data_IF_640354197103
#
_entry.id   IF_640354197103
#
_cell.length_a   1.000
_cell.length_b   1.000
_cell.length_c   1.000
_cell.angle_alpha   90.00
_cell.angle_beta   90.00
_cell.angle_gamma   90.00
#
_symmetry.space_group_name_H-M   'P 1'
#
loop_
_entity.id
_entity.type
_entity.pdbx_description
1 polymer ?
#
# COMPACT_ATOMS: atom_id res chain seq x y z
N UNK A 1 0.08 12.57 -2.31
CA UNK A 1 -1.10 12.40 -2.73
C UNK A 1 -2.39 12.72 -2.26
N UNK A 2 -2.97 13.33 -3.33
CA UNK A 2 -4.38 14.49 -2.93
C UNK A 2 -5.41 13.81 -1.94
N UNK A 3 -6.09 12.03 -2.67
CA UNK A 3 -6.50 11.28 -1.65
C UNK A 3 -5.91 10.85 -0.47
N UNK A 4 -4.76 10.51 -0.27
CA UNK A 4 -4.24 10.43 1.16
C UNK A 4 -4.91 10.85 2.35
N UNK A 5 -5.13 10.82 3.27
CA UNK A 5 -5.61 11.25 4.71
C UNK A 5 -3.91 10.63 5.63
N UNK A 6 -3.81 11.56 6.64
CA UNK A 6 -2.81 11.56 7.44
C UNK A 6 -2.70 12.56 8.26
N UNK A 7 -0.90 12.54 7.86
CA UNK A 7 -0.09 13.56 8.57
C UNK A 7 0.49 14.09 7.54
N UNK A 8 0.73 15.30 7.18
CA UNK A 8 1.33 16.10 6.51
C UNK A 8 2.16 17.04 7.39
N UNK A 9 3.20 17.25 6.68
CA UNK A 9 4.21 18.08 7.27
C UNK A 9 4.69 19.65 6.64
N UNK A 10 4.49 20.28 6.91
CA UNK A 10 4.63 21.91 5.87
C UNK A 10 5.92 22.29 7.00
N UNK A 11 6.79 23.27 6.26
CA UNK A 11 7.80 23.96 6.73
C UNK A 11 7.67 25.49 6.68
N UNK A 12 8.17 26.76 7.53
CA UNK A 12 7.84 27.91 7.20
C UNK A 12 9.04 28.48 7.21
N UNK A 13 10.43 27.55 7.17
CA UNK A 13 11.63 28.23 7.18
C UNK A 13 12.60 27.17 5.24
N UNK A 14 12.89 28.18 4.58
CA UNK A 14 13.63 27.47 3.55
C UNK A 14 14.78 26.47 3.58
N UNK A 15 15.05 26.82 3.97
CA UNK A 15 16.47 25.94 4.60
C UNK A 15 15.94 24.28 5.32
N UNK A 16 14.94 24.98 6.60
CA UNK A 16 14.83 23.90 6.88
C UNK A 16 13.84 22.67 5.77
N UNK A 17 13.33 23.40 4.91
CA UNK A 17 12.31 23.17 3.50
C UNK A 17 13.26 22.16 2.57
N UNK A 18 14.26 22.87 2.51
CA UNK A 18 15.45 22.10 1.55
C UNK A 18 16.40 20.91 2.44
N UNK A 19 16.58 21.42 3.98
CA UNK A 19 17.10 20.12 4.48
C UNK A 19 16.38 18.46 4.44
N UNK A 20 14.67 19.06 4.74
CA UNK A 20 14.21 18.01 4.70
C UNK A 20 13.47 17.34 3.29
N UNK A 21 13.55 18.10 2.10
CA UNK A 21 13.55 17.81 1.12
C UNK A 21 14.62 16.71 0.79
N UNK A 22 15.76 16.92 1.10
CA UNK A 22 17.01 16.34 0.69
C UNK A 22 16.57 14.42 1.91
N UNK A 23 16.57 15.03 2.94
CA UNK A 23 15.72 13.73 3.61
C UNK A 23 15.25 12.42 2.87
N UNK A 24 14.37 13.26 2.24
CA UNK A 24 13.00 12.50 1.65
C UNK A 24 13.58 11.92 0.63
N UNK A 25 14.57 12.93 -0.23
CA UNK A 25 15.17 12.28 -1.30
C UNK A 25 16.58 11.32 -1.19
N UNK A 26 17.02 11.49 0.36
CA UNK A 26 18.01 10.74 1.02
C UNK A 26 16.98 8.86 1.65
N UNK A 27 15.97 8.84 1.29
CA UNK A 27 14.94 8.31 2.37
C UNK A 27 15.59 8.13 3.34
N UNK A 28 15.84 8.93 4.17
CA UNK A 28 16.37 9.51 5.99
C UNK A 28 14.86 9.38 6.64
N UNK A 29 13.72 9.65 6.11
CA UNK A 29 12.45 9.65 6.47
C UNK A 29 11.55 8.58 7.12
N UNK A 30 11.42 8.51 8.01
CA UNK A 30 10.57 7.30 8.38
C UNK A 30 9.09 7.67 8.18
N UNK A 31 8.29 6.60 7.26
CA UNK A 31 6.93 7.08 7.07
C UNK A 31 5.89 5.75 7.53
N UNK A 32 4.99 5.98 8.24
CA UNK A 32 4.20 4.57 8.46
C UNK A 32 2.91 4.76 7.74
N UNK A 33 2.12 3.80 6.99
CA UNK A 33 0.87 3.88 6.48
C UNK A 33 -0.03 2.71 6.51
N UNK A 34 -1.16 3.11 6.91
CA UNK A 34 -1.76 1.76 6.93
C UNK A 34 -2.82 2.17 5.35
N UNK A 35 -3.33 0.84 5.49
CA UNK A 35 -4.22 0.77 3.96
C UNK A 35 -5.42 -0.45 4.58
N UNK A 36 -6.20 -0.14 3.20
CA UNK A 36 -7.36 -1.56 3.21
C UNK A 36 -7.02 -1.79 1.98
N UNK A 37 -6.82 -3.39 1.85
CA UNK A 37 -6.70 -4.01 0.62
C UNK A 37 -7.48 -4.65 0.20
N UNK A 38 -7.98 -5.16 -1.19
CA UNK A 38 -8.68 -6.13 -1.56
C UNK A 38 -7.92 -7.39 -1.14
N UNK A 39 -9.14 -8.60 -0.45
CA UNK A 39 -8.64 -9.92 -0.27
C UNK A 39 -8.68 -10.24 0.96
N UNK A 40 -8.28 -11.31 1.57
CA UNK A 40 -8.25 -12.48 2.89
C UNK A 40 -7.05 -12.26 3.09
N UNK A 41 -5.85 -11.48 3.61
CA UNK A 41 -4.97 -11.43 4.17
C UNK A 41 -3.70 -11.16 3.05
N UNK A 42 -2.53 -11.58 3.30
CA UNK A 42 -1.57 -11.75 2.41
C UNK A 42 -0.99 -13.45 2.26
N UNK A 43 -0.25 -13.72 1.45
CA UNK A 43 0.75 -14.84 1.43
C UNK A 43 1.33 -15.06 2.55
N UNK A 44 1.96 -14.42 2.68
CA UNK A 44 2.64 -13.95 4.23
C UNK A 44 2.11 -12.47 5.03
N UNK A 45 2.56 -12.96 6.30
CA UNK A 45 2.08 -11.60 7.33
C UNK A 45 2.36 -10.14 7.27
N UNK A 46 3.88 -10.85 7.06
CA UNK A 46 4.99 -9.41 6.85
C UNK A 46 5.88 -10.36 5.96
N UNK A 47 6.12 -8.75 4.92
CA UNK A 47 7.08 -9.04 3.90
C UNK A 47 7.72 -8.16 3.62
N UNK A 48 8.08 -8.03 2.11
CA UNK A 48 8.86 -6.42 1.58
C UNK A 48 8.79 -6.78 -0.03
N UNK A 49 7.96 -5.92 -0.74
CA UNK A 49 7.76 -5.64 -1.78
C UNK A 49 8.86 -4.62 -2.59
N UNK A 50 9.42 -5.45 -3.10
CA UNK A 50 10.73 -5.15 -4.66
C UNK A 50 10.44 -4.56 -5.73
N UNK A 51 10.63 -3.47 -6.66
CA UNK A 51 9.86 -3.51 -7.81
C UNK A 51 10.66 -2.13 -8.12
N UNK A 52 10.54 -2.54 -9.76
CA UNK A 52 11.03 -0.54 -10.16
C UNK A 52 9.84 -0.35 -11.00
N UNK A 53 10.14 1.23 -10.84
CA UNK A 53 8.84 2.11 -10.90
C UNK A 53 9.33 3.23 -11.62
N UNK A 54 8.41 3.46 -12.86
CA UNK A 54 8.69 4.57 -13.96
C UNK A 54 7.41 5.39 -13.76
N UNK A 55 7.66 6.70 -13.97
CA UNK A 55 6.42 8.24 -14.01
C UNK A 55 5.90 7.44 -15.61
N UNK A 56 4.60 7.40 -15.58
CA UNK A 56 4.12 7.56 -17.18
C UNK A 56 3.47 8.89 -17.13
N UNK A 57 2.90 8.72 -18.66
CA UNK A 57 1.68 10.16 -18.46
C UNK A 57 0.13 9.42 -18.76
N UNK A 58 -0.29 9.60 -17.84
CA UNK A 58 -2.31 9.26 -17.74
C UNK A 58 -3.11 10.18 -19.00
N UNK A 59 -4.12 9.06 -19.01
CA UNK A 59 -4.84 9.95 -19.62
C UNK A 59 -5.66 11.73 -19.03
N UNK A 60 -5.39 12.56 -19.87
CA UNK A 60 -5.99 14.17 -19.62
C UNK A 60 -4.25 14.42 -19.26
N UNK A 61 -3.17 14.07 -19.27
CA UNK A 61 -1.58 14.73 -19.13
C UNK A 61 -0.92 14.44 -17.22
N UNK A 62 -1.86 13.71 -16.20
CA UNK A 62 -1.63 13.36 -15.74
C UNK A 62 -0.70 12.23 -14.78
N UNK A 63 0.57 12.86 -14.49
CA UNK A 63 1.05 11.80 -13.83
C UNK A 63 0.46 10.61 -13.36
N UNK A 64 1.23 9.56 -13.83
CA UNK A 64 0.82 8.10 -13.19
C UNK A 64 2.27 7.54 -13.04
N UNK A 65 2.41 5.98 -12.34
CA UNK A 65 3.48 5.42 -12.29
C UNK A 65 3.56 3.77 -12.85
N UNK A 66 4.05 2.85 -12.85
CA UNK A 66 3.79 1.53 -13.33
C UNK A 66 5.03 0.96 -12.70
N UNK A 67 5.07 -0.45 -12.58
CA UNK A 67 5.78 -1.55 -12.27
C UNK A 67 7.11 -2.04 -13.69
N UNK A 68 7.76 -2.40 -13.23
CA UNK A 68 8.75 -3.02 -14.87
C UNK A 68 10.17 -2.50 -15.03
N UNK A 69 9.63 -1.05 -14.51
CA UNK A 69 11.38 -0.50 -15.30
C UNK A 69 11.56 0.93 -14.67
N UNK A 70 12.18 1.72 -14.07
CA UNK A 70 12.70 2.77 -13.72
C UNK A 70 13.39 2.97 -12.25
N UNK A 71 13.14 3.65 -11.68
CA UNK A 71 13.86 3.32 -9.87
C UNK A 71 13.47 2.64 -8.85
N UNK A 72 14.48 2.01 -8.10
CA UNK A 72 13.85 1.29 -7.28
C UNK A 72 12.57 1.54 -6.54
N UNK A 73 12.15 0.91 -6.05
CA UNK A 73 10.84 0.84 -5.24
C UNK A 73 10.82 -0.21 -4.17
N UNK A 74 11.02 0.40 -2.71
CA UNK A 74 10.63 -0.90 -1.80
C UNK A 74 9.82 -0.42 -0.60
N UNK A 75 8.97 -1.69 -0.09
CA UNK A 75 8.13 -1.36 0.91
C UNK A 75 8.06 -2.48 1.52
N UNK A 76 7.91 -2.16 2.95
CA UNK A 76 7.87 -3.44 4.22
C UNK A 76 6.37 -3.24 4.31
N UNK A 77 6.06 -4.37 4.50
CA UNK A 77 4.58 -4.76 4.73
C UNK A 77 3.91 -5.78 5.93
N UNK A 78 3.05 -5.33 6.78
CA UNK A 78 2.79 -6.44 7.47
C UNK A 78 1.02 -6.06 7.71
N UNK A 79 0.52 -7.70 7.47
CA UNK A 79 -0.94 -7.91 7.57
C UNK A 79 -1.66 -7.55 9.11
N UNK A 80 -2.08 -7.13 9.10
CA UNK A 80 -2.89 -6.65 10.78
C UNK A 80 -3.74 -7.65 10.86
N UNK A 81 -5.28 -7.69 10.23
CA UNK A 81 -5.63 -8.50 10.43
C UNK A 81 -7.51 -8.15 8.63
N UNK A 82 -8.11 -9.17 8.64
CA UNK A 82 -9.11 -8.96 7.80
C UNK A 82 -10.36 -9.24 8.21
N UNK A 83 -11.56 -8.55 7.56
CA UNK A 83 -13.24 -8.62 7.73
C UNK A 83 -13.47 -9.90 7.09
N UNK A 84 -14.28 -9.79 7.60
CA UNK A 84 -15.06 -11.25 7.11
C UNK A 84 -16.52 -10.87 6.03
N UNK A 85 -17.19 -11.80 5.92
CA UNK A 85 -18.27 -11.66 4.74
C UNK A 85 -18.02 -11.74 3.25
N UNK A 86 -18.87 -11.70 2.25
CA UNK A 86 -18.64 -11.58 1.11
C UNK A 86 -17.66 -10.55 0.58
N UNK A 87 -17.01 -9.33 1.04
CA UNK A 87 -16.47 -8.45 0.58
C UNK A 87 -15.03 -8.31 1.11
N UNK A 88 -14.15 -9.13 0.95
CA UNK A 88 -12.60 -9.63 1.70
C UNK A 88 -11.85 -8.31 1.46
N UNK A 89 -11.78 -7.73 2.87
CA UNK A 89 -10.81 -6.53 2.84
C UNK A 89 -9.87 -7.09 3.58
N UNK A 90 -8.47 -6.38 3.58
CA UNK A 90 -7.65 -6.62 4.92
C UNK A 90 -6.99 -5.08 5.57
N UNK A 91 -6.74 -5.20 6.63
CA UNK A 91 -5.65 -3.98 7.14
C UNK A 91 -4.30 -4.55 7.20
N UNK A 92 -3.63 -3.46 6.52
CA UNK A 92 -2.02 -3.86 6.16
C UNK A 92 -1.62 -2.25 6.81
N UNK A 93 -0.65 -2.46 7.62
CA UNK A 93 0.79 -1.74 7.53
C UNK A 93 1.23 -1.93 6.58
N UNK A 94 2.04 -0.28 5.63
CA UNK A 94 2.54 -0.26 4.93
C UNK A 94 3.85 0.96 5.47
N UNK A 95 5.56 0.38 5.33
CA UNK A 95 6.55 0.92 5.69
C UNK A 95 7.21 1.43 4.73
N UNK A 96 7.40 2.63 3.70
CA UNK A 96 8.08 2.59 2.37
C UNK A 96 9.56 2.77 2.76
N UNK A 97 10.18 2.19 2.10
CA UNK A 97 11.62 2.50 2.19
C UNK A 97 12.11 3.88 1.23
N UNK A 98 11.10 3.99 0.18
CA UNK A 98 11.32 4.59 -0.79
C UNK A 98 10.54 5.70 -0.67
N UNK A 99 10.21 6.63 -2.12
CA UNK A 99 9.02 7.76 -2.22
C UNK A 99 8.93 8.17 -3.15
N UNK A 100 8.39 6.49 -4.61
CA UNK A 100 8.28 7.05 -5.58
C UNK A 100 7.18 7.81 -5.47
N UNK A 101 6.47 8.27 -6.86
CA UNK A 101 5.21 8.75 -6.87
C UNK A 101 4.28 7.44 -7.32
N UNK A 102 2.98 7.69 -6.19
CA UNK A 102 2.08 6.94 -5.82
C UNK A 102 2.40 5.18 -5.94
N UNK A 103 3.67 5.20 -4.89
CA UNK A 103 4.41 4.12 -5.06
C UNK A 103 3.66 2.96 -4.29
N UNK A 104 2.56 3.35 -2.46
CA UNK A 104 1.88 2.20 -2.10
C UNK A 104 0.96 1.84 -2.98
N UNK A 105 0.18 2.76 -4.11
CA UNK A 105 -0.91 2.21 -4.40
C UNK A 105 -0.67 1.51 -5.70
N UNK A 106 0.59 1.80 -6.04
CA UNK A 106 0.91 1.13 -7.45
C UNK A 106 1.60 -0.39 -6.92
N UNK A 107 2.12 -0.90 -5.97
CA UNK A 107 2.95 -1.62 -5.55
C UNK A 107 2.02 -2.66 -4.91
N UNK A 108 0.94 -2.26 -3.99
CA UNK A 108 -0.59 -2.92 -3.75
C UNK A 108 -1.46 -3.62 -4.80
N UNK A 109 -1.65 -2.50 -5.95
CA UNK A 109 -1.79 -3.57 -6.71
C UNK A 109 -1.46 -4.23 -8.03
N UNK A 110 0.08 -4.26 -8.07
CA UNK A 110 0.57 -4.79 -8.62
C UNK A 110 0.83 -6.50 -8.17
N UNK A 111 1.18 -6.04 -6.82
CA UNK A 111 0.99 -7.62 -6.05
C UNK A 111 -0.72 -8.17 -5.55
N UNK A 112 -1.56 -7.19 -6.11
CA UNK A 112 -3.04 -8.49 -6.58
C UNK A 112 -3.41 -8.11 -5.14
N UNK A 113 -3.22 -7.20 -4.09
CA UNK A 113 -3.99 -6.61 -3.28
C UNK A 113 -4.16 -4.66 -3.04
N UNK A 114 -4.77 -4.67 -4.53
CA UNK A 114 -5.45 -3.14 -4.83
C UNK A 114 -6.12 -2.57 -3.76
N UNK A 115 -6.12 -0.88 -3.52
CA UNK A 115 -5.91 -0.63 -2.07
C UNK A 115 -7.53 -0.22 -2.31
N UNK A 116 -8.58 -0.16 -1.57
CA UNK A 116 -10.00 -0.19 -1.50
C UNK A 116 -9.81 1.70 -1.71
N UNK A 117 -10.98 2.10 -2.68
CA UNK A 117 -11.44 3.17 -2.90
C UNK A 117 -10.33 3.66 -3.95
N UNK A 118 -9.08 3.31 -4.40
CA UNK A 118 -8.38 3.78 -5.24
C UNK A 118 -8.97 3.72 -6.72
N UNK A 119 -9.13 5.08 -7.42
CA UNK A 119 -9.73 5.23 -8.49
C UNK A 119 -8.63 5.08 -9.54
N UNK A 120 -7.45 5.14 -9.74
CA UNK A 120 -6.40 4.73 -10.98
C UNK A 120 -5.66 3.55 -10.94
N UNK A 121 -5.64 2.52 -9.67
CA UNK A 121 -4.84 1.51 -9.48
C UNK A 121 -5.72 0.60 -9.00
N UNK A 122 -7.33 0.85 -8.39
CA UNK A 122 -7.66 0.24 -7.78
C UNK A 122 -8.29 -0.98 -8.90
N UNK A 123 -9.06 -1.79 -7.90
CA UNK A 123 -10.00 -2.79 -8.51
C UNK A 123 -11.66 -1.95 -8.74
N UNK A 124 -11.90 -1.33 -9.40
CA UNK A 124 -13.14 -0.79 -9.93
C UNK A 124 -14.56 -1.36 -9.40
N UNK A 125 -15.16 -2.58 -9.72
CA UNK A 125 -15.64 -3.30 -9.54
C UNK A 125 -16.08 -3.75 -7.90
N UNK A 126 -14.77 -4.28 -6.99
CA UNK A 126 -14.99 -4.51 -6.34
C UNK A 126 -15.28 -2.98 -5.31
N UNK A 127 -14.77 -2.01 -5.76
CA UNK A 127 -14.42 -0.53 -5.28
C UNK A 127 -15.98 -0.21 -5.19
N UNK A 128 -16.76 -0.25 -6.39
CA UNK A 128 -17.91 -0.38 -6.69
C UNK A 128 -19.52 -0.90 -5.88
N UNK A 129 -18.75 -2.03 -5.64
CA UNK A 129 -19.52 -3.32 -4.40
C UNK A 129 -19.56 -3.15 -3.37
N UNK A 130 -18.20 -2.27 -2.83
CA UNK A 130 -18.27 -2.14 -1.69
C UNK A 130 -18.92 -0.79 -0.98
N UNK A 131 -18.52 0.15 -2.27
CA UNK A 131 -18.93 1.51 -1.90
C UNK A 131 -20.96 1.59 -2.15
N UNK A 132 -20.97 0.75 -2.68
CA UNK A 132 -22.56 0.55 -2.19
C UNK A 132 -23.17 -0.09 -0.96
N UNK A 133 -22.47 -1.15 -0.71
CA UNK A 133 -23.02 -1.67 0.08
C UNK A 133 -22.43 -1.09 1.56
N UNK A 134 -21.57 -0.58 1.68
CA UNK A 134 -21.56 0.18 2.80
C UNK A 134 -21.08 1.73 2.86
N UNK A 135 -21.27 2.33 1.83
CA UNK A 135 -21.41 3.89 1.80
C UNK A 135 -20.14 4.45 1.47
N UNK A 136 -19.08 3.82 1.25
CA UNK A 136 -17.68 4.49 1.19
C UNK A 136 -17.37 4.48 -0.18
N UNK A 137 -16.60 5.95 -0.19
CA UNK A 137 -15.89 6.72 -1.57
C UNK A 137 -14.30 7.25 -1.27
N UNK A 138 -13.55 6.94 -0.57
CA UNK A 138 -12.74 7.65 -0.70
C UNK A 138 -11.45 6.58 -0.67
N UNK A 139 -10.30 6.84 -0.88
CA UNK A 139 -9.34 6.27 -1.28
C UNK A 139 -8.60 5.71 0.83
N UNK A 140 -8.57 4.72 0.65
CA UNK A 140 -8.40 3.66 1.71
C UNK A 140 -6.99 3.65 2.54
N UNK A 141 -6.14 5.12 2.08
CA UNK A 141 -5.07 4.81 2.44
C UNK A 141 -4.52 6.14 3.31
N UNK A 142 -3.69 5.71 4.60
CA UNK A 142 -3.63 6.94 5.71
C UNK A 142 -2.02 6.90 6.09
N UNK A 143 -1.76 7.98 6.21
CA UNK A 143 -0.28 8.49 6.39
C UNK A 143 -0.15 8.56 8.11
N UNK A 144 -0.17 7.30 8.91
CA UNK A 144 -0.01 6.80 10.30
C UNK A 144 0.92 7.78 10.79
N UNK A 145 1.97 8.13 10.73
CA UNK A 145 2.68 8.68 11.12
C UNK A 145 4.36 8.99 10.22
N UNK A 146 4.91 10.40 10.53
CA UNK A 146 6.37 10.33 10.41
C UNK A 146 7.23 11.08 10.94
N UNK A 147 8.49 10.26 10.84
CA UNK A 147 9.21 10.48 11.97
C UNK A 147 10.61 11.04 11.33
N UNK A 148 11.30 11.73 11.34
CA UNK A 148 12.80 12.61 11.14
C UNK A 148 13.48 12.84 12.13
N UNK A 149 14.81 12.90 12.02
CA UNK A 149 15.96 13.31 13.02
C UNK A 149 17.17 14.20 12.09
N UNK A 150 17.20 15.46 12.31
CA UNK A 150 18.34 16.00 11.81
C UNK A 150 18.63 17.43 12.82
N UNK A 151 20.00 17.78 12.57
CA UNK A 151 20.70 18.80 13.03
C UNK A 151 20.64 20.51 12.15
N UNK A 152 19.78 21.30 13.13
CA UNK A 152 19.57 22.82 12.95
C UNK A 152 19.92 23.71 13.62
N UNK A 153 21.19 24.86 13.21
CA UNK A 153 21.61 25.75 13.64
C UNK A 153 22.10 25.28 14.88
N UNK A 154 23.01 23.96 15.18
CA UNK A 154 23.69 23.58 16.42
C UNK A 154 22.57 22.69 17.33
N UNK A 155 21.25 22.65 17.02
CA UNK A 155 20.73 21.60 17.84
C UNK A 155 20.07 20.52 16.97
N UNK A 156 20.29 19.16 17.67
CA UNK A 156 19.39 18.28 17.26
C UNK A 156 17.95 18.81 17.42
N UNK A 157 17.30 18.15 16.27
CA UNK A 157 15.62 17.99 16.05
C UNK A 157 15.11 16.45 15.65
N UNK A 158 14.49 15.96 16.94
CA UNK A 158 14.26 15.01 17.05
C UNK A 158 12.17 15.19 16.61
N UNK A 159 12.15 15.06 14.86
CA UNK A 159 10.65 15.38 14.56
C UNK A 159 9.47 14.45 14.68
N UNK A 160 8.34 13.64 15.08
CA UNK A 160 7.59 12.59 15.15
C UNK A 160 5.95 13.63 15.45
N UNK A 161 5.45 13.22 13.96
CA UNK A 161 3.87 13.45 14.05
C UNK A 161 3.38 11.77 13.73
N UNK A 162 2.09 12.10 14.34
CA UNK A 162 1.16 10.78 14.16
C UNK A 162 -0.07 11.30 14.03
N UNK A 163 -0.87 10.39 13.29
CA UNK A 163 -2.21 10.94 12.85
C UNK A 163 -3.31 9.42 13.42
N UNK A 164 -4.47 9.26 14.20
CA UNK A 164 -4.76 7.90 14.36
C UNK A 164 -5.44 7.93 13.23
N UNK A 165 -5.67 6.08 12.84
CA UNK A 165 -6.34 5.42 11.63
C UNK A 165 -7.60 6.24 11.74
N UNK A 166 -8.08 6.70 10.90
CA UNK A 166 -9.75 7.25 10.76
C UNK A 166 -11.02 6.38 10.77
N UNK A 167 -11.98 6.44 11.90
CA UNK A 167 -12.92 5.14 12.74
C UNK A 167 -13.49 4.67 11.04
N UNK A 168 -13.29 5.36 9.93
CA UNK A 168 -14.12 4.60 8.49
C UNK A 168 -13.22 3.48 8.37
N UNK A 169 -12.16 3.18 8.48
CA UNK A 169 -11.38 2.29 8.13
C UNK A 169 -11.92 0.96 9.15
N UNK A 170 -12.22 1.14 10.77
CA UNK A 170 -12.66 0.35 11.15
C UNK A 170 -14.34 -0.10 10.96
N UNK A 171 -15.48 0.74 10.85
CA UNK A 171 -16.58 0.65 9.90
C UNK A 171 -16.33 0.10 8.97
N UNK A 172 -15.20 -0.10 7.63
CA UNK A 172 -15.12 -0.74 6.55
C UNK A 172 -14.75 -2.16 6.89
N UNK A 173 -13.91 -2.36 7.84
CA UNK A 173 -13.95 -3.93 8.33
C UNK A 173 -14.75 -4.69 8.87
N UNK A 174 -15.69 -3.91 9.91
CA UNK A 174 -16.86 -4.73 10.62
C UNK A 174 -17.86 -4.93 9.36
N UNK A 175 -17.94 -6.54 8.64
CA UNK A 175 -18.74 -6.84 7.91
C UNK A 175 -19.78 -7.21 9.01
N UNK A 176 -21.15 -6.36 8.58
CA UNK A 176 -22.27 -6.69 8.58
C UNK A 176 -22.32 -8.44 7.72
N UNK A 177 -22.91 -9.06 8.77
CA UNK A 177 -22.76 -11.08 8.28
C UNK A 177 -24.43 -10.70 7.84
N UNK A 178 -24.09 -10.67 6.41
CA UNK A 178 -25.29 -10.33 5.63
C UNK A 178 -25.75 -12.26 5.07
N UNK A 179 -25.34 -12.82 6.06
CA UNK A 179 -25.87 -14.37 6.15
C UNK A 179 -25.14 -15.09 4.71
N UNK A 180 -24.94 -14.54 4.14
CA UNK A 180 -24.34 -15.42 2.95
C UNK A 180 -23.43 -16.24 2.99
N UNK A 181 -23.39 -17.16 3.21
CA UNK A 181 -22.20 -18.65 3.41
C UNK A 181 -21.27 -18.45 2.28
N UNK A 182 -20.00 -18.37 2.79
CA UNK A 182 -18.59 -17.90 2.42
C UNK A 182 -18.18 -19.00 1.28
N UNK A 183 -18.62 -18.71 -0.32
CA UNK A 183 -18.31 -19.77 -1.27
C UNK A 183 -16.66 -19.47 -0.70
N UNK A 184 -16.08 -19.86 -0.22
CA UNK A 184 -14.79 -19.70 -0.10
C UNK A 184 -13.92 -19.98 -1.70
N UNK A 185 -12.48 -19.48 -2.26
CA UNK A 185 -11.86 -19.83 -3.25
C UNK A 185 -12.05 -20.65 -4.24
N UNK A 186 -12.32 -20.78 -4.95
CA UNK A 186 -13.25 -22.77 -5.81
C UNK A 186 -11.07 -23.07 -6.05
N UNK A 187 -10.78 -23.54 -5.24
CA UNK A 187 -9.02 -24.03 -5.61
C UNK A 187 -9.17 -24.23 -7.10
N UNK A 188 -8.13 -23.86 -7.68
CA UNK A 188 -7.65 -24.56 -8.85
C UNK A 188 -7.77 -25.95 -9.31
N UNK A 189 -8.78 -26.25 -10.27
CA UNK A 189 -8.53 -27.66 -10.37
C UNK A 189 -6.95 -28.07 -10.70
N UNK A 190 -6.66 -29.36 -10.23
CA UNK A 190 -5.22 -29.82 -10.61
C UNK A 190 -5.50 -30.38 -12.06
N UNK A 191 -4.70 -29.69 -13.05
CA UNK A 191 -4.65 -30.59 -13.92
C UNK A 191 -3.64 -31.41 -14.05
N UNK A 192 -4.27 -32.37 -14.44
CA UNK A 192 -3.93 -34.25 -14.25
C UNK A 192 -2.91 -34.00 -15.61
N UNK A 193 -1.45 -34.37 -15.17
CA UNK A 193 -0.63 -34.47 -16.35
C UNK A 193 0.65 -33.71 -17.08
N UNK A 194 1.41 -33.00 -16.62
CA UNK A 194 2.62 -32.51 -17.31
C UNK A 194 3.96 -33.54 -16.47
N UNK A 195 4.39 -34.48 -17.45
CA UNK A 195 5.22 -35.31 -16.80
C UNK A 195 6.54 -34.25 -16.75
N UNK A 196 7.31 -34.91 -14.69
CA UNK A 196 8.49 -34.41 -14.63
C UNK A 196 9.65 -34.79 -15.66
N UNK A 197 10.06 -33.32 -16.40
CA UNK A 197 11.68 -34.06 -17.26
C UNK A 197 12.85 -34.49 -15.97
N UNK A 198 13.66 -35.42 -16.41
CA UNK A 198 14.63 -35.91 -15.11
C UNK A 198 15.90 -35.03 -15.10
N UNK A 199 16.22 -34.63 -13.57
CA UNK A 199 17.12 -34.20 -12.66
C UNK A 199 18.23 -34.25 -14.03
N UNK A 200 19.27 -33.25 -14.04
CA UNK A 200 20.38 -33.76 -14.17
C UNK A 200 21.63 -33.30 -12.87
N UNK A 201 22.13 -34.89 -13.15
CA UNK A 201 23.06 -34.89 -11.63
C UNK A 201 24.37 -34.37 -12.46
N UNK A 202 24.80 -33.07 -11.67
CA UNK A 202 26.47 -32.73 -11.99
C UNK A 202 27.06 -33.67 -10.42
N UNK A 203 28.19 -34.30 -11.13
CA UNK A 203 29.02 -34.81 -10.67
C UNK A 203 30.27 -34.20 -10.43
N UNK A 204 30.85 -34.05 -9.16
CA UNK A 204 32.47 -33.16 -8.80
C UNK A 204 33.68 -34.12 -9.60
#
# INVERSE_FOLDING_TARGET
DSPTSGTLLLSLDEGVADLVRKMFARSQVMKRYVALIRGRGLRTPRGTWQDQMAKTKGPGGGVRSETGAGAPAVTVYAWQRSAGGSLPLSLIQLDPRTGRTHQLRVQSSAHGHPILGDRTYGDFEFNKAVGTARGFKRLFLHAESTQLSFDWQGAKIDFKASSPMPKEFEKALIAEDDGTPDKGPKRPRRDAGTPISPRLRIRL
#
